data_IF_334348971938
#
_entry.id   IF_334348971938
#
_cell.length_a   1.000
_cell.length_b   1.000
_cell.length_c   1.000
_cell.angle_alpha   90.00
_cell.angle_beta   90.00
_cell.angle_gamma   90.00
#
_symmetry.space_group_name_H-M   'P 1'
#
loop_
_entity.id
_entity.type
_entity.pdbx_description
1 polymer ?
#
# COMPACT_ATOMS: atom_id res chain seq x y z
N UNK A 1 45.88 68.28 10.22
CA UNK A 1 45.61 67.63 9.09
C UNK A 1 45.76 66.39 9.19
N UNK A 2 44.79 65.56 9.10
CA UNK A 2 44.74 64.22 9.53
C UNK A 2 44.11 63.47 8.78
N UNK A 3 45.12 62.81 8.09
CA UNK A 3 44.38 61.86 6.83
C UNK A 3 43.70 60.60 7.38
N UNK A 4 42.52 60.39 7.11
CA UNK A 4 41.83 58.77 7.76
C UNK A 4 42.06 58.21 6.44
N UNK A 5 42.69 56.93 6.42
CA UNK A 5 42.50 55.58 6.02
C UNK A 5 41.92 55.16 5.79
N UNK A 6 41.01 55.04 5.15
CA UNK A 6 39.49 54.02 4.79
C UNK A 6 40.28 52.37 4.26
N UNK A 7 40.14 51.65 5.21
CA UNK A 7 40.30 50.32 4.67
C UNK A 7 38.81 49.32 4.35
N UNK A 8 39.19 49.47 2.28
CA UNK A 8 38.29 48.70 2.32
C UNK A 8 38.43 47.01 2.22
N UNK A 9 37.12 46.33 3.23
CA UNK A 9 36.73 44.99 3.24
C UNK A 9 36.44 44.44 2.27
N UNK A 10 37.06 43.95 1.07
CA UNK A 10 36.47 43.40 0.27
C UNK A 10 36.37 41.67 0.73
N UNK A 11 34.99 41.20 1.09
CA UNK A 11 34.40 40.21 1.37
C UNK A 11 34.64 39.42 0.23
N UNK A 12 35.03 38.08 0.12
CA UNK A 12 35.17 37.74 -1.31
C UNK A 12 33.82 36.52 -1.64
N UNK A 13 33.05 37.17 -2.80
CA UNK A 13 31.94 36.61 -3.07
C UNK A 13 31.69 35.22 -3.76
N UNK A 14 32.92 34.87 -4.02
CA UNK A 14 33.26 33.30 -4.44
C UNK A 14 32.91 32.00 -3.56
N UNK A 15 32.91 32.60 -1.86
CA UNK A 15 33.07 31.47 -1.00
C UNK A 15 31.60 31.12 -1.08
N UNK A 16 30.66 32.24 -0.95
CA UNK A 16 29.13 32.10 -0.82
C UNK A 16 27.97 31.61 -1.77
N UNK A 17 29.00 31.30 -2.96
CA UNK A 17 28.32 30.94 -3.75
C UNK A 17 28.58 29.70 -4.01
N UNK A 18 30.03 28.81 -3.83
CA UNK A 18 30.32 27.75 -3.43
C UNK A 18 29.15 27.32 -2.12
N UNK A 19 29.14 27.21 -1.35
CA UNK A 19 28.16 26.87 -0.32
C UNK A 19 26.76 26.61 -0.64
N UNK A 20 26.19 27.91 -1.75
CA UNK A 20 24.86 27.33 -1.72
C UNK A 20 24.59 26.67 -3.25
N UNK A 21 25.74 26.02 -3.81
CA UNK A 21 25.65 25.41 -4.73
C UNK A 21 26.10 23.94 -4.07
N UNK A 22 26.70 23.82 -3.03
CA UNK A 22 27.01 22.71 -2.28
C UNK A 22 25.23 22.26 -2.09
N UNK A 23 24.30 22.65 -1.13
CA UNK A 23 23.51 23.08 -0.19
C UNK A 23 22.25 21.76 -1.49
N UNK A 24 22.08 22.93 -2.31
CA UNK A 24 20.97 22.43 -3.80
C UNK A 24 21.65 21.16 -4.48
N UNK A 25 22.67 20.44 -4.55
CA UNK A 25 23.17 19.13 -5.31
C UNK A 25 23.07 18.61 -3.78
N UNK A 26 22.90 18.34 -2.62
CA UNK A 26 22.43 17.73 -1.76
C UNK A 26 21.32 17.37 -0.97
N UNK A 27 20.47 18.23 -1.63
CA UNK A 27 18.75 17.96 -1.29
C UNK A 27 18.36 17.32 -2.79
N UNK A 28 18.75 17.71 -3.84
CA UNK A 28 18.33 16.95 -4.62
C UNK A 28 19.02 14.78 -4.64
N UNK A 29 20.18 14.75 -3.86
CA UNK A 29 20.01 13.71 -3.73
C UNK A 29 19.57 12.77 -2.76
N UNK A 30 18.73 13.37 -2.18
CA UNK A 30 18.03 12.46 -1.25
C UNK A 30 16.09 12.12 -2.01
N UNK A 31 16.34 12.59 -2.96
CA UNK A 31 14.65 12.28 -3.92
C UNK A 31 14.84 10.81 -4.47
N UNK A 32 16.30 10.14 -4.43
CA UNK A 32 16.37 9.22 -5.61
C UNK A 32 16.42 7.86 -4.60
N UNK A 33 16.28 7.96 -3.37
CA UNK A 33 15.85 6.47 -2.93
C UNK A 33 14.87 5.55 -3.35
N UNK A 34 14.11 5.92 -4.07
CA UNK A 34 12.96 4.81 -4.38
C UNK A 34 13.79 4.52 -6.07
N UNK A 35 14.28 4.81 -6.98
CA UNK A 35 14.75 4.69 -7.92
C UNK A 35 15.84 3.40 -8.44
N UNK A 36 16.63 3.37 -7.34
CA UNK A 36 18.06 2.82 -7.33
C UNK A 36 17.62 1.41 -7.36
N UNK A 37 16.89 0.92 -7.30
CA UNK A 37 16.99 -0.80 -6.77
C UNK A 37 16.52 -1.47 -8.43
N UNK A 38 16.39 -0.42 -9.35
CA UNK A 38 16.63 -1.06 -10.69
C UNK A 38 17.61 -1.10 -11.71
N UNK A 39 18.50 -0.60 -11.28
CA UNK A 39 19.68 -0.21 -12.11
C UNK A 39 20.99 -0.67 -11.53
N UNK A 40 21.62 -1.57 -10.74
CA UNK A 40 22.62 -2.29 -9.58
C UNK A 40 22.76 -3.62 -10.10
N UNK A 41 22.86 -3.73 -11.42
CA UNK A 41 23.23 -5.20 -12.01
C UNK A 41 24.78 -5.91 -10.59
N UNK A 42 24.06 -6.53 -10.08
CA UNK A 42 24.68 -7.47 -8.53
C UNK A 42 24.16 -8.97 -8.76
N UNK A 43 25.08 -9.69 -9.62
CA UNK A 43 24.71 -11.54 -9.64
C UNK A 43 24.84 -11.76 -8.14
N UNK A 44 23.07 -11.45 -7.50
CA UNK A 44 23.13 -12.34 -6.70
C UNK A 44 21.87 -12.32 -6.03
N UNK A 45 21.44 -13.71 -6.61
CA UNK A 45 19.93 -13.78 -6.62
C UNK A 45 19.04 -12.74 -6.28
N UNK A 46 18.24 -12.64 -6.60
CA UNK A 46 17.06 -11.40 -6.76
C UNK A 46 16.49 -12.45 -6.61
N UNK A 47 16.01 -12.27 -5.47
CA UNK A 47 14.77 -13.25 -4.78
C UNK A 47 13.62 -12.15 -5.59
N UNK A 48 13.06 -12.49 -7.04
CA UNK A 48 11.95 -12.00 -7.94
C UNK A 48 10.87 -12.75 -6.99
N UNK A 49 10.14 -11.15 -5.98
CA UNK A 49 9.19 -11.23 -5.55
C UNK A 49 7.82 -11.12 -5.89
N UNK A 50 7.67 -12.76 -6.73
CA UNK A 50 6.93 -13.37 -8.02
C UNK A 50 5.40 -12.78 -7.64
N UNK A 51 4.79 -11.49 -7.76
CA UNK A 51 3.90 -11.91 -7.69
C UNK A 51 2.79 -12.37 -8.11
N UNK A 52 1.76 -13.18 -7.95
CA UNK A 52 1.12 -14.13 -8.56
C UNK A 52 -0.06 -13.69 -9.75
N UNK A 53 -0.36 -12.65 -9.88
CA UNK A 53 -1.26 -11.58 -10.74
C UNK A 53 0.18 -11.22 -11.90
N UNK A 54 -0.54 -11.40 -13.41
CA UNK A 54 0.15 -10.56 -14.53
C UNK A 54 0.14 -9.24 -14.04
N UNK A 55 1.19 -8.38 -15.37
CA UNK A 55 1.15 -7.41 -14.73
C UNK A 55 0.39 -6.35 -15.44
N UNK A 56 -0.30 -7.25 -16.60
CA UNK A 56 -1.89 -6.36 -16.74
C UNK A 56 -2.84 -6.48 -15.91
N UNK A 57 -3.08 -7.94 -14.63
CA UNK A 57 -3.89 -7.57 -13.83
C UNK A 57 -3.79 -6.72 -12.64
N UNK A 58 -2.07 -6.64 -12.54
CA UNK A 58 -1.93 -4.99 -11.77
C UNK A 58 -2.27 -4.17 -11.94
N UNK A 59 -1.93 -3.76 -13.50
CA UNK A 59 -2.31 -2.59 -13.79
C UNK A 59 -3.83 -1.96 -14.02
N UNK A 60 -4.61 -3.41 -13.92
CA UNK A 60 -6.56 -3.22 -14.09
C UNK A 60 -6.46 -3.33 -12.53
N UNK A 61 -6.20 -3.75 -11.40
CA UNK A 61 -6.41 -3.22 -9.90
C UNK A 61 -6.41 -1.82 -10.02
N UNK A 62 -4.91 -1.52 -10.22
CA UNK A 62 -4.63 0.08 -9.98
C UNK A 62 -5.62 1.09 -10.35
N UNK A 63 -6.10 0.54 -11.60
CA UNK A 63 -7.39 1.26 -12.85
C UNK A 63 -8.80 1.81 -11.70
N UNK A 64 -8.99 0.01 -11.16
CA UNK A 64 -10.28 -0.17 -10.35
C UNK A 64 -10.37 0.77 -9.03
N UNK A 65 -8.86 0.63 -8.82
CA UNK A 65 -8.65 1.58 -7.40
C UNK A 65 -8.97 2.64 -7.69
N UNK A 66 -8.16 3.42 -8.06
CA UNK A 66 -8.53 5.04 -9.05
C UNK A 66 -9.53 4.85 -9.11
N UNK A 67 -10.63 4.00 -10.30
CA UNK A 67 -11.58 4.47 -10.40
C UNK A 67 -12.78 4.66 -9.39
N UNK A 68 -12.32 3.34 -8.66
CA UNK A 68 -13.39 3.25 -7.27
C UNK A 68 -13.15 4.49 -6.29
N UNK A 69 -12.02 4.64 -6.13
CA UNK A 69 -12.08 5.90 -5.37
C UNK A 69 -12.77 7.20 -5.79
N UNK A 70 -12.70 7.40 -7.19
CA UNK A 70 -13.74 8.58 -7.83
C UNK A 70 -15.26 8.00 -7.36
N UNK A 71 -15.79 6.56 -7.62
CA UNK A 71 -17.15 6.60 -7.73
C UNK A 71 -17.43 6.28 -6.24
N UNK A 72 -16.80 6.44 -5.26
CA UNK A 72 -16.67 6.64 -3.07
C UNK A 72 -17.16 8.08 -3.32
N UNK A 73 -16.33 9.01 -3.98
CA UNK A 73 -16.05 10.17 -3.85
C UNK A 73 -18.08 11.24 -4.51
N UNK A 74 -18.27 10.10 -5.81
CA UNK A 74 -19.40 10.84 -5.81
C UNK A 74 -20.89 10.59 -5.25
N UNK A 75 -20.84 9.12 -4.22
CA UNK A 75 -21.79 8.84 -3.70
C UNK A 75 -21.21 9.13 -2.14
N UNK A 76 -20.80 9.96 -1.66
CA UNK A 76 -20.42 10.06 -0.29
C UNK A 76 -20.09 12.03 -0.04
N UNK A 77 -19.55 12.18 -0.85
CA UNK A 77 -18.76 13.59 -1.34
C UNK A 77 -17.69 13.65 0.43
N UNK A 78 -17.07 14.31 1.27
CA UNK A 78 -16.57 14.26 1.85
C UNK A 78 -16.94 13.64 2.86
N UNK A 79 -18.08 12.95 3.53
CA UNK A 79 -18.78 12.32 4.52
C UNK A 79 -17.99 10.55 4.16
N UNK A 80 -17.93 10.04 5.34
CA UNK A 80 -17.23 8.68 5.22
C UNK A 80 -15.69 8.74 5.03
N UNK A 81 -15.35 7.46 5.17
CA UNK A 81 -13.58 7.28 4.99
C UNK A 81 -13.54 5.50 4.52
N UNK A 82 -13.36 5.98 3.29
CA UNK A 82 -13.71 4.31 2.34
C UNK A 82 -12.75 4.27 1.66
N UNK A 83 -11.83 3.19 1.61
CA UNK A 83 -10.57 2.49 1.28
C UNK A 83 -11.29 1.31 -0.21
N UNK A 84 -10.97 1.89 -0.97
CA UNK A 84 -11.12 0.60 -2.09
C UNK A 84 -9.37 0.10 -2.43
N UNK A 85 -9.71 -1.05 -2.37
CA UNK A 85 -8.99 -2.41 -2.84
C UNK A 85 -8.88 -3.16 -3.52
N UNK A 86 -8.11 -3.45 -4.44
CA UNK A 86 -8.17 -4.62 -5.45
C UNK A 86 -7.43 -5.70 -5.54
N UNK A 87 -7.35 -6.83 -5.81
CA UNK A 87 -6.63 -7.55 -5.93
C UNK A 87 -6.77 -8.54 -6.90
N UNK A 88 -6.72 -8.68 -8.01
CA UNK A 88 -6.67 -9.98 -9.36
C UNK A 88 -8.10 -9.10 -9.66
N UNK A 89 -8.92 -8.06 -9.45
CA UNK A 89 -10.22 -7.70 -10.03
C UNK A 89 -11.23 -8.10 -8.78
N UNK A 90 -10.85 -9.00 -7.77
CA UNK A 90 -11.36 -8.94 -6.03
C UNK A 90 -11.11 -7.67 -5.59
N UNK A 91 -12.51 -6.59 -5.06
CA UNK A 91 -12.21 -5.58 -4.53
C UNK A 91 -12.96 -5.65 -2.98
N UNK A 92 -12.25 -5.16 -2.32
CA UNK A 92 -11.85 -4.99 -0.84
C UNK A 92 -12.59 -3.26 -0.74
N UNK A 93 -13.80 -3.49 0.08
CA UNK A 93 -14.56 -1.93 0.59
C UNK A 93 -14.06 -2.00 2.28
N UNK A 94 -13.18 -1.25 2.63
CA UNK A 94 -13.25 -1.32 3.76
C UNK A 94 -13.01 0.74 4.33
N UNK A 95 -13.50 0.87 5.87
CA UNK A 95 -13.34 1.69 5.69
C UNK A 95 -14.63 2.41 7.01
N UNK A 96 -14.79 3.39 6.97
CA UNK A 96 -16.96 3.64 7.46
C UNK A 96 -17.09 4.57 6.33
N UNK A 97 -18.49 4.77 6.68
CA UNK A 97 -19.83 5.19 6.24
C UNK A 97 -20.48 5.66 7.15
N UNK A 98 -21.41 6.57 6.71
CA UNK A 98 -22.36 7.24 7.34
C UNK A 98 -23.67 6.32 7.80
N UNK A 99 -24.02 5.64 6.96
CA UNK A 99 -25.62 4.64 7.01
C UNK A 99 -25.53 3.62 6.23
N UNK A 100 -25.96 2.58 6.70
CA UNK A 100 -26.31 1.38 5.45
C UNK A 100 -26.65 1.76 4.22
N UNK A 101 -27.10 2.70 3.78
CA UNK A 101 -27.79 3.34 2.52
C UNK A 101 -26.59 3.41 2.09
N UNK A 102 -25.51 4.50 2.30
CA UNK A 102 -24.52 4.85 2.25
C UNK A 102 -23.16 3.59 1.35
N UNK A 103 -23.72 2.48 2.33
CA UNK A 103 -22.88 1.11 2.39
C UNK A 103 -23.02 0.59 1.12
N UNK A 104 -25.05 0.63 1.00
CA UNK A 104 -25.38 -0.14 -0.10
C UNK A 104 -24.51 0.44 -1.34
N UNK A 105 -24.75 1.86 -1.21
CA UNK A 105 -24.63 2.85 -2.19
C UNK A 105 -23.37 2.87 -3.00
N UNK A 106 -22.31 2.92 -2.30
CA UNK A 106 -20.94 2.68 -2.21
C UNK A 106 -20.44 1.44 -3.20
N UNK A 107 -21.18 0.01 -2.64
CA UNK A 107 -21.01 -1.43 -3.08
C UNK A 107 -21.59 -1.57 -4.57
N UNK A 108 -22.52 -0.53 -4.85
CA UNK A 108 -23.56 -0.69 -6.17
C UNK A 108 -22.50 -0.28 -7.17
N UNK A 109 -21.87 1.16 -6.51
CA UNK A 109 -21.35 2.11 -7.22
C UNK A 109 -19.53 1.41 -7.59
N UNK A 110 -19.16 1.01 -6.97
CA UNK A 110 -17.94 0.13 -7.40
C UNK A 110 -18.41 -1.52 -8.07
N UNK A 111 -19.24 -1.88 -7.55
CA UNK A 111 -19.57 -3.27 -8.78
C UNK A 111 -19.89 -2.86 -10.18
N UNK A 112 -19.95 -1.96 -10.26
CA UNK A 112 -20.40 -1.48 -11.51
C UNK A 112 -19.36 -0.97 -12.28
N UNK A 113 -18.28 -0.78 -11.49
CA UNK A 113 -16.94 -0.59 -12.62
C UNK A 113 -16.68 -1.90 -13.35
N UNK A 114 -15.96 -1.46 -14.53
CA UNK A 114 -15.47 -2.46 -15.86
C UNK A 114 -14.17 -3.44 -15.44
N UNK A 115 -14.75 -4.84 -15.38
CA UNK A 115 -13.75 -5.57 -15.23
C UNK A 115 -13.73 -5.83 -13.10
N UNK A 116 -14.62 -5.75 -12.80
CA UNK A 116 -14.86 -5.90 -11.02
C UNK A 116 -15.05 -7.23 -11.60
N UNK A 117 -14.93 -8.13 -10.54
CA UNK A 117 -15.45 -9.56 -10.39
C UNK A 117 -16.36 -9.54 -9.40
N UNK A 118 -16.22 -9.06 -8.28
CA UNK A 118 -16.74 -9.08 -6.83
C UNK A 118 -16.32 -8.17 -6.36
N UNK A 119 -16.85 -7.83 -5.12
CA UNK A 119 -17.06 -6.89 -4.49
C UNK A 119 -17.10 -7.24 -2.68
N UNK A 120 -16.38 -7.64 -1.87
CA UNK A 120 -16.42 -8.06 -0.01
C UNK A 120 -16.72 -6.73 -0.05
N UNK A 121 -17.59 -6.57 0.86
CA UNK A 121 -17.99 -4.96 1.52
C UNK A 121 -17.45 -5.14 3.08
N UNK A 122 -16.84 -4.95 3.78
CA UNK A 122 -16.71 -4.67 5.49
C UNK A 122 -16.34 -3.19 5.46
N UNK A 123 -17.39 -2.40 5.00
CA UNK A 123 -17.46 -1.11 5.70
C UNK A 123 -18.05 -1.18 6.72
N UNK A 124 -18.15 -0.21 7.98
CA UNK A 124 -18.90 0.12 9.05
C UNK A 124 -19.29 1.34 8.90
N UNK A 125 -20.77 0.73 9.89
CA UNK A 125 -21.76 2.07 9.74
C UNK A 125 -20.75 3.14 11.02
N UNK A 126 -20.27 4.22 11.02
CA UNK A 126 -19.97 4.94 11.94
C UNK A 126 -19.57 6.18 12.10
N UNK A 127 -18.70 6.89 13.04
CA UNK A 127 -17.88 7.80 12.91
C UNK A 127 -16.82 7.63 12.18
N UNK A 128 -15.95 8.53 11.25
CA UNK A 128 -14.38 7.95 10.64
C UNK A 128 -13.54 7.90 11.78
N UNK A 129 -12.63 6.73 11.60
CA UNK A 129 -11.31 6.64 11.72
C UNK A 129 -10.88 7.84 12.16
N UNK A 130 -9.99 8.02 14.17
CA UNK A 130 -9.01 8.93 13.80
C UNK A 130 -7.75 8.72 13.21
N UNK A 131 -6.92 9.56 13.18
CA UNK A 131 -5.40 9.67 12.49
C UNK A 131 -5.00 8.53 13.71
N UNK A 132 -4.97 8.70 14.91
CA UNK A 132 -4.37 8.03 15.82
C UNK A 132 -4.67 6.17 15.95
N UNK A 133 -6.08 5.98 15.42
CA UNK A 133 -6.35 4.50 14.85
C UNK A 133 -5.43 4.14 13.55
N UNK A 134 -6.10 5.02 12.84
CA UNK A 134 -5.19 4.90 11.19
C UNK A 134 -3.35 4.72 11.15
N UNK A 135 -3.15 5.24 12.09
CA UNK A 135 -1.38 5.46 12.79
C UNK A 135 -1.05 3.99 13.18
N UNK A 136 -1.90 3.39 14.22
CA UNK A 136 -2.27 2.22 14.94
C UNK A 136 -2.55 0.98 13.71
N UNK A 137 -3.25 1.28 12.37
CA UNK A 137 -3.42 0.33 11.51
C UNK A 137 -2.16 0.40 10.86
N UNK A 138 -1.23 1.10 10.45
CA UNK A 138 0.02 1.16 9.88
C UNK A 138 0.80 0.06 10.64
N UNK A 139 0.92 0.76 11.78
CA UNK A 139 2.27 -0.48 12.55
C UNK A 139 1.44 -2.16 12.65
N UNK A 140 0.11 -2.29 12.46
CA UNK A 140 -0.07 -3.40 12.47
C UNK A 140 -0.30 -4.14 11.55
N UNK A 141 -0.18 -3.49 9.67
CA UNK A 141 -0.12 -3.72 8.54
C UNK A 141 1.63 -4.09 8.33
N UNK A 142 2.33 -3.06 9.03
CA UNK A 142 3.83 -3.55 9.16
C UNK A 142 4.29 -5.16 9.58
N UNK A 143 3.41 -4.87 10.74
CA UNK A 143 3.89 -6.32 11.69
C UNK A 143 3.30 -7.63 11.08
N UNK A 144 2.38 -7.63 10.49
CA UNK A 144 1.96 -8.45 9.68
C UNK A 144 2.71 -9.10 8.67
N UNK A 145 2.86 -7.61 7.77
CA UNK A 145 3.67 -8.07 6.68
C UNK A 145 5.05 -8.73 6.62
N UNK A 146 5.91 -8.37 8.28
CA UNK A 146 6.69 -8.43 8.43
C UNK A 146 7.15 -10.16 9.02
N UNK A 147 5.73 -10.40 9.86
CA UNK A 147 5.22 -11.82 9.97
C UNK A 147 5.54 -12.68 8.93
N UNK A 148 4.77 -12.47 8.35
CA UNK A 148 4.08 -12.83 6.77
C UNK A 148 5.60 -13.50 5.76
N UNK A 149 6.52 -12.27 5.92
CA UNK A 149 7.70 -12.57 5.67
C UNK A 149 8.87 -13.54 5.70
N UNK A 150 8.92 -13.65 7.54
CA UNK A 150 9.27 -14.61 8.14
C UNK A 150 9.06 -16.13 8.35
N UNK A 151 7.54 -15.87 8.17
CA UNK A 151 7.29 -17.39 7.58
C UNK A 151 7.70 -18.09 6.17
N UNK A 152 8.31 -19.16 6.29
CA UNK A 152 9.64 -19.31 4.87
C UNK A 152 8.40 -20.24 3.96
N UNK A 153 7.41 -20.79 5.04
CA UNK A 153 6.75 -21.68 4.33
C UNK A 153 5.68 -21.07 3.47
N UNK A 154 5.48 -19.59 3.67
CA UNK A 154 4.65 -18.72 2.65
C UNK A 154 5.48 -17.82 1.69
N UNK A 155 4.57 -17.62 0.34
CA UNK A 155 4.63 -16.76 -0.33
C UNK A 155 4.55 -15.03 -0.39
N UNK A 156 5.25 -14.94 1.01
CA UNK A 156 4.80 -12.82 1.31
C UNK A 156 4.35 -11.81 0.30
N UNK A 157 4.53 -12.23 -0.94
CA UNK A 157 4.41 -11.05 -2.19
C UNK A 157 3.22 -11.68 -2.26
N UNK A 158 2.49 -13.00 -2.42
CA UNK A 158 1.25 -13.21 -3.29
C UNK A 158 0.36 -12.47 -2.17
N UNK A 159 0.51 -12.18 -0.87
CA UNK A 159 -0.45 -11.44 0.25
C UNK A 159 -0.65 -10.20 0.28
N UNK A 160 -1.40 -9.55 -0.24
CA UNK A 160 -1.83 -8.39 -0.03
C UNK A 160 -2.21 -7.98 1.62
N UNK A 161 -1.95 -7.07 2.29
CA UNK A 161 -2.62 -6.88 3.75
C UNK A 161 -3.05 -5.53 3.95
N UNK A 162 -3.94 -5.28 4.31
CA UNK A 162 -4.84 -3.91 4.48
C UNK A 162 -5.72 -4.70 6.02
N UNK A 163 -5.59 -2.68 6.88
CA UNK A 163 -5.42 -3.50 8.37
C UNK A 163 -6.54 -2.08 8.27
N UNK A 164 -7.78 -2.03 8.89
CA UNK A 164 -8.64 -1.12 9.53
C UNK A 164 -9.20 -1.57 10.72
N UNK A 165 -8.69 -0.45 11.62
CA UNK A 165 -9.83 -0.70 13.52
C UNK A 165 -8.74 -2.08 13.25
N UNK A 166 -7.85 -2.17 13.54
CA UNK A 166 -7.53 -3.67 13.95
C UNK A 166 -7.75 -4.82 13.30
N UNK A 167 -8.64 -4.90 12.35
CA UNK A 167 -9.20 -6.05 11.61
C UNK A 167 -8.06 -6.40 10.27
N UNK A 168 -7.62 -7.01 10.02
CA UNK A 168 -6.68 -7.39 9.32
C UNK A 168 -7.49 -8.23 8.42
N UNK A 169 -7.05 -7.65 6.87
CA UNK A 169 -7.82 -8.41 5.90
C UNK A 169 -7.02 -8.71 4.91
N UNK A 170 -6.84 -10.44 4.50
CA UNK A 170 -5.47 -10.95 3.46
C UNK A 170 -6.04 -10.91 2.33
N UNK A 171 -5.58 -10.54 1.64
CA UNK A 171 -6.02 -10.51 -0.29
C UNK A 171 -4.60 -11.50 -0.81
N UNK A 172 -5.47 -12.08 -1.82
CA UNK A 172 -4.23 -12.87 -2.56
C UNK A 172 -4.76 -13.64 -3.40
N UNK A 173 -4.34 -14.37 -4.18
CA UNK A 173 -4.54 -15.82 -4.77
C UNK A 173 -3.59 -16.89 -4.34
N UNK A 174 -3.81 -17.82 -3.69
CA UNK A 174 -3.57 -18.40 -2.56
C UNK A 174 -4.19 -20.02 -2.71
N UNK A 175 -2.91 -20.99 -1.98
CA UNK A 175 -4.05 -22.15 -1.85
C UNK A 175 -4.55 -22.02 -0.43
N UNK A 176 -5.37 -23.09 -0.24
CA UNK A 176 -6.01 -23.57 0.92
C UNK A 176 -5.17 -23.68 2.38
N UNK A 177 -3.91 -24.23 2.31
CA UNK A 177 -2.68 -24.19 2.74
C UNK A 177 -1.89 -23.25 3.44
N UNK A 178 -1.56 -22.39 2.52
CA UNK A 178 -1.22 -21.10 2.41
C UNK A 178 -2.34 -19.99 3.14
N UNK A 179 -3.38 -20.10 2.76
CA UNK A 179 -4.56 -18.87 3.13
C UNK A 179 -5.02 -19.24 5.13
N UNK A 180 -4.55 -20.44 5.29
CA UNK A 180 -4.93 -20.90 6.51
C UNK A 180 -3.74 -20.63 7.38
N UNK A 181 -2.21 -20.82 6.91
CA UNK A 181 -0.80 -20.53 7.66
C UNK A 181 -0.97 -19.12 7.49
N UNK A 182 -1.37 -18.36 6.27
CA UNK A 182 -1.05 -16.88 6.29
C UNK A 182 -1.90 -16.31 8.11
N UNK A 183 -3.45 -16.70 7.89
CA UNK A 183 -4.37 -16.37 8.40
C UNK A 183 -3.74 -16.41 10.53
N UNK A 184 -3.19 -18.13 10.26
CA UNK A 184 -2.43 -18.24 11.55
C UNK A 184 -1.25 -16.87 11.97
N UNK A 185 -0.52 -17.11 11.27
CA UNK A 185 0.40 -15.79 11.03
C UNK A 185 0.22 -14.20 11.40
N UNK A 186 -1.46 -13.72 10.76
CA UNK A 186 -1.46 -12.51 10.69
C UNK A 186 -2.61 -12.44 12.30
N UNK A 187 -3.08 -13.52 13.08
CA UNK A 187 -3.85 -13.41 14.52
C UNK A 187 -2.67 -13.68 15.16
N UNK A 188 -1.58 -13.72 15.24
CA UNK A 188 -0.15 -14.15 16.42
C UNK A 188 0.09 -12.88 16.56
N UNK A 189 -0.16 -11.73 15.36
CA UNK A 189 0.12 -10.22 15.78
C UNK A 189 -0.22 -10.10 16.78
N UNK A 190 0.55 -8.82 17.72
CA UNK A 190 -0.58 -7.87 18.67
C UNK A 190 -1.33 -7.10 17.99
N UNK A 191 -1.96 -6.41 18.36
CA UNK A 191 -2.93 -5.52 18.37
C UNK A 191 -3.99 -5.90 17.51
N UNK A 192 -3.94 -7.02 16.72
CA UNK A 192 -4.72 -7.90 15.36
C UNK A 192 -6.26 -8.26 16.71
N UNK A 193 -7.61 -7.57 16.01
CA UNK A 193 -9.05 -7.95 16.67
C UNK A 193 -9.13 -8.69 15.99
N UNK A 194 -9.33 -8.85 14.50
CA UNK A 194 -9.69 -10.48 13.65
C UNK A 194 -8.84 -10.07 12.36
N UNK A 195 -9.04 -11.28 11.58
CA UNK A 195 -8.26 -11.76 10.59
C UNK A 195 -9.91 -12.35 9.35
N UNK A 196 -9.50 -11.38 8.27
CA UNK A 196 -10.62 -11.70 7.43
C UNK A 196 -9.84 -12.18 6.22
N UNK A 197 -10.45 -13.36 6.13
CA UNK A 197 -9.83 -14.27 4.46
C UNK A 197 -10.18 -13.45 2.91
N UNK A 198 -10.23 -12.85 2.76
CA UNK A 198 -10.45 -12.35 1.10
C UNK A 198 -9.65 -12.67 0.14
N UNK A 199 -9.35 -14.10 0.18
CA UNK A 199 -8.74 -14.52 -1.14
C UNK A 199 -9.29 -15.15 -1.98
N UNK A 200 -8.66 -15.54 -3.37
CA UNK A 200 -8.72 -16.16 -4.10
C UNK A 200 -8.27 -17.87 -4.17
N UNK A 201 -8.95 -18.43 -3.51
CA UNK A 201 -8.75 -19.98 -3.38
C UNK A 201 -8.03 -20.56 -4.91
N UNK A 202 -6.66 -21.11 -4.83
CA UNK A 202 -6.15 -21.50 -5.92
C UNK A 202 -6.25 -23.80 -5.85
N UNK A 203 -5.84 -24.57 -6.57
CA UNK A 203 -5.78 -25.22 -6.68
C UNK A 203 -4.18 -25.54 -6.21
N UNK A 204 -3.42 -26.89 -5.85
CA UNK A 204 -1.99 -26.63 -5.89
C UNK A 204 -1.32 -26.60 -7.03
N UNK A 205 -2.37 -27.27 -8.60
CA UNK A 205 -2.17 -27.38 -10.38
C UNK A 205 -2.05 -26.31 -10.58
N UNK A 206 -3.24 -25.47 -10.19
CA UNK A 206 -3.25 -24.25 -10.95
C UNK A 206 -2.21 -23.14 -10.25
N UNK A 207 -1.48 -23.51 -9.16
CA UNK A 207 -0.12 -22.78 -8.56
C UNK A 207 0.86 -23.36 -9.24
N UNK A 208 1.07 -24.64 -9.79
CA UNK A 208 1.83 -25.14 -10.08
C UNK A 208 1.84 -24.14 -11.81
N UNK A 209 0.62 -24.17 -12.35
CA UNK A 209 0.72 -23.83 -13.84
C UNK A 209 1.20 -21.97 -13.61
N UNK A 210 0.93 -21.42 -12.70
CA UNK A 210 1.14 -20.47 -12.61
C UNK A 210 2.66 -19.86 -12.36
N UNK A 211 3.35 -20.76 -12.05
CA UNK A 211 4.76 -20.77 -11.67
C UNK A 211 5.45 -20.79 -12.93
N UNK A 212 4.94 -22.30 -13.93
CA UNK A 212 5.86 -22.57 -14.96
C UNK A 212 5.58 -21.91 -16.33
N UNK A 213 4.46 -20.65 -16.51
CA UNK A 213 4.58 -19.88 -17.42
C UNK A 213 4.60 -18.28 -17.34
#
# INVERSE_FOLDING_TARGET
MTLRTVTSDRRHPLVSTMLAGALVLGTLASLQGCVLLLGAGAVGSAVVLTDRRTSAAQLEDESIELKGGGRVREVLGDQGHVNVTSYNRLVLLSGEVPTEADKAAVEKAVAGIDNVTSVVNELEVGENSSLKTRSSDTLITTRVKSALVDAKDLQASAIKVVTERGNVYLMGRVTEREAARATEVARSQSSVMKVVRVFEILTEDQLANLRNG
#
